data_IF_524393613794
#
_entry.id   IF_524393613794
#
_cell.length_a   1.000
_cell.length_b   1.000
_cell.length_c   1.000
_cell.angle_alpha   90.00
_cell.angle_beta   90.00
_cell.angle_gamma   90.00
#
_symmetry.space_group_name_H-M   'P 1'
#
loop_
_entity.id
_entity.type
_entity.pdbx_description
1 polymer ?
#
# COMPACT_ATOMS: atom_id res chain seq x y z
N UNK A 1 -52.75 -69.30 2.76
CA UNK A 1 -53.33 -68.03 2.82
C UNK A 1 -51.77 -67.15 3.31
N UNK A 2 -51.32 -67.63 3.60
CA UNK A 2 -49.77 -66.89 4.15
C UNK A 2 -48.37 -66.71 2.80
N UNK A 3 -48.82 -67.46 1.93
CA UNK A 3 -47.62 -68.07 0.77
C UNK A 3 -47.82 -67.22 -0.51
N UNK A 4 -49.31 -66.63 -0.63
CA UNK A 4 -50.04 -66.21 -1.35
C UNK A 4 -49.54 -64.25 -1.24
N UNK A 5 -49.82 -63.82 -0.49
CA UNK A 5 -49.62 -62.51 0.25
C UNK A 5 -48.00 -61.91 0.20
N UNK A 6 -46.86 -62.97 0.08
CA UNK A 6 -45.37 -63.03 0.01
C UNK A 6 -44.97 -62.66 -1.50
N UNK A 7 -45.89 -64.17 -2.36
CA UNK A 7 -45.10 -63.88 -3.91
C UNK A 7 -46.44 -62.31 -4.62
N UNK A 8 -47.16 -61.77 -3.60
CA UNK A 8 -47.85 -60.20 -4.17
C UNK A 8 -47.01 -59.45 -3.91
N UNK A 9 -46.48 -59.21 -2.96
CA UNK A 9 -45.57 -57.95 -2.25
C UNK A 9 -44.09 -58.08 -3.13
N UNK A 10 -43.33 -59.36 -3.75
CA UNK A 10 -42.22 -59.22 -4.29
C UNK A 10 -42.97 -58.71 -5.25
N UNK A 11 -43.89 -58.94 -6.34
CA UNK A 11 -44.09 -58.83 -7.34
C UNK A 11 -44.73 -57.18 -7.46
N UNK A 12 -45.07 -56.60 -6.47
CA UNK A 12 -45.09 -55.11 -6.00
C UNK A 12 -43.64 -54.52 -6.20
N UNK A 13 -42.72 -55.19 -5.49
CA UNK A 13 -41.71 -54.52 -5.45
C UNK A 13 -40.53 -54.33 -6.72
N UNK A 14 -40.77 -54.94 -7.43
CA UNK A 14 -40.22 -55.26 -8.72
C UNK A 14 -40.61 -53.98 -9.77
N UNK A 15 -41.61 -53.16 -9.67
CA UNK A 15 -42.64 -51.92 -10.27
C UNK A 15 -42.25 -50.72 -9.68
N UNK A 16 -41.70 -50.86 -8.39
CA UNK A 16 -40.61 -49.96 -7.62
C UNK A 16 -39.86 -48.79 -8.66
N UNK A 17 -39.84 -49.05 -9.57
CA UNK A 17 -38.85 -48.57 -10.52
C UNK A 17 -38.88 -47.44 -10.25
N UNK A 18 -37.53 -47.37 -9.55
CA UNK A 18 -37.13 -45.46 -9.52
C UNK A 18 -37.17 -44.73 -10.80
N UNK A 19 -38.22 -43.95 -10.61
CA UNK A 19 -39.18 -42.57 -11.48
C UNK A 19 -37.49 -42.03 -10.73
N UNK A 20 -36.33 -42.41 -11.71
CA UNK A 20 -35.16 -40.90 -10.96
C UNK A 20 -36.07 -39.62 -11.92
N UNK A 21 -36.76 -38.69 -10.71
CA UNK A 21 -36.59 -37.63 -11.85
C UNK A 21 -35.11 -36.82 -12.09
N UNK A 22 -35.49 -37.26 -13.39
CA UNK A 22 -34.27 -36.16 -13.87
C UNK A 22 -34.14 -35.16 -12.86
N UNK A 23 -32.93 -34.94 -12.95
CA UNK A 23 -33.05 -33.64 -12.09
C UNK A 23 -32.47 -32.62 -13.04
N UNK A 24 -33.83 -31.41 -13.53
CA UNK A 24 -33.74 -30.60 -14.72
C UNK A 24 -32.26 -30.42 -14.70
N UNK A 25 -31.56 -30.79 -16.34
CA UNK A 25 -30.47 -30.46 -16.63
C UNK A 25 -30.25 -29.12 -17.06
N UNK A 26 -29.52 -28.44 -16.29
CA UNK A 26 -29.12 -27.13 -16.11
C UNK A 26 -28.35 -26.43 -17.16
N UNK A 27 -28.61 -26.37 -18.10
CA UNK A 27 -27.81 -26.28 -19.57
C UNK A 27 -26.81 -24.92 -18.83
N UNK A 28 -25.76 -24.68 -18.58
CA UNK A 28 -24.91 -23.17 -18.16
C UNK A 28 -25.11 -22.33 -19.04
N UNK A 29 -25.39 -21.36 -19.06
CA UNK A 29 -25.49 -20.22 -19.97
C UNK A 29 -24.33 -19.10 -19.32
N UNK A 30 -23.55 -17.96 -20.04
CA UNK A 30 -22.87 -17.04 -19.05
C UNK A 30 -22.95 -15.38 -20.88
N UNK A 31 -23.35 -15.13 -19.61
CA UNK A 31 -23.69 -13.54 -20.41
C UNK A 31 -22.64 -12.43 -19.44
N UNK A 32 -21.98 -11.83 -20.05
CA UNK A 32 -22.17 -10.40 -19.31
C UNK A 32 -21.53 -8.77 -20.08
N UNK A 33 -21.60 -7.74 -18.88
CA UNK A 33 -21.95 -6.38 -19.71
C UNK A 33 -20.80 -6.32 -20.85
N UNK A 34 -21.86 -5.71 -21.78
CA UNK A 34 -20.52 -5.27 -22.73
C UNK A 34 -19.98 -3.57 -22.61
N UNK A 35 -18.96 -3.94 -22.09
CA UNK A 35 -17.95 -2.96 -21.60
C UNK A 35 -16.43 -2.74 -22.65
N UNK A 36 -15.75 -1.71 -22.49
CA UNK A 36 -14.59 -1.45 -23.37
C UNK A 36 -13.51 -0.38 -22.97
N UNK A 37 -14.29 0.13 -21.43
CA UNK A 37 -13.07 1.44 -21.16
C UNK A 37 -13.46 1.28 -19.46
N UNK A 38 -11.95 0.89 -18.81
CA UNK A 38 -11.92 1.51 -17.84
C UNK A 38 -11.33 2.61 -17.18
N UNK A 39 -11.66 3.26 -16.34
CA UNK A 39 -11.34 4.68 -15.93
C UNK A 39 -10.00 3.91 -14.74
N UNK A 40 -8.73 4.40 -14.82
CA UNK A 40 -7.80 4.27 -13.41
C UNK A 40 -7.71 4.81 -12.07
N UNK A 41 -7.52 4.09 -11.07
CA UNK A 41 -7.32 4.47 -9.93
C UNK A 41 -9.15 4.21 -9.62
N UNK A 42 -10.40 3.82 -10.18
CA UNK A 42 -10.97 3.46 -9.81
C UNK A 42 -11.99 2.25 -9.46
N UNK A 43 -12.63 2.26 -8.89
CA UNK A 43 -12.99 0.61 -9.06
C UNK A 43 -14.14 0.58 -9.91
N UNK A 44 -14.75 -0.55 -10.67
CA UNK A 44 -15.37 -0.84 -11.73
C UNK A 44 -16.40 -2.16 -11.16
N UNK A 45 -17.76 -2.39 -10.57
CA UNK A 45 -18.13 -3.07 -11.04
C UNK A 45 -18.81 -4.07 -12.20
N UNK A 46 -18.75 -5.08 -12.46
CA UNK A 46 -18.90 -6.05 -13.90
C UNK A 46 -19.96 -7.12 -13.41
N UNK A 47 -21.09 -6.48 -14.30
CA UNK A 47 -22.34 -7.60 -14.43
C UNK A 47 -22.37 -8.74 -15.52
N UNK A 48 -22.28 -9.68 -14.68
CA UNK A 48 -22.31 -11.35 -14.85
C UNK A 48 -23.95 -12.02 -14.91
N UNK A 49 -24.31 -12.09 -16.19
CA UNK A 49 -25.30 -13.18 -15.91
C UNK A 49 -24.94 -14.80 -16.07
N UNK A 50 -25.05 -15.49 -15.11
CA UNK A 50 -24.95 -16.77 -15.32
C UNK A 50 -25.87 -17.41 -14.03
N UNK A 51 -26.31 -18.74 -14.76
CA UNK A 51 -26.99 -19.90 -14.03
C UNK A 51 -26.37 -20.86 -12.95
N UNK A 52 -24.89 -20.37 -12.84
CA UNK A 52 -23.87 -21.56 -12.45
C UNK A 52 -22.97 -20.62 -11.99
N UNK A 53 -21.93 -21.08 -10.94
CA UNK A 53 -21.00 -20.49 -10.55
C UNK A 53 -19.50 -20.61 -12.03
N UNK A 54 -19.08 -19.35 -11.68
CA UNK A 54 -18.14 -18.91 -12.66
C UNK A 54 -16.96 -18.62 -12.54
N UNK A 55 -15.55 -18.56 -13.11
CA UNK A 55 -14.27 -18.37 -12.78
C UNK A 55 -13.88 -17.18 -13.60
N UNK A 56 -13.33 -16.22 -12.54
CA UNK A 56 -12.68 -14.89 -13.32
C UNK A 56 -11.80 -14.74 -13.25
N UNK A 57 -10.58 -14.60 -14.28
CA UNK A 57 -9.06 -14.63 -14.95
C UNK A 57 -8.78 -13.36 -15.04
N UNK A 58 -7.88 -12.50 -14.16
CA UNK A 58 -7.58 -11.20 -14.50
C UNK A 58 -6.03 -11.07 -15.07
N UNK A 59 -5.71 -10.39 -15.61
CA UNK A 59 -4.49 -9.48 -16.02
C UNK A 59 -4.00 -8.96 -15.00
N UNK A 60 -2.34 -8.43 -15.10
CA UNK A 60 -2.14 -7.49 -14.28
C UNK A 60 -2.53 -6.26 -14.30
N UNK A 61 -2.50 -5.69 -13.25
CA UNK A 61 -3.11 -3.79 -13.23
C UNK A 61 -4.40 -3.93 -12.91
N UNK A 62 -5.05 -5.17 -12.24
CA UNK A 62 -6.56 -5.19 -11.23
C UNK A 62 -5.69 -5.75 -10.23
N UNK A 63 -7.16 -5.64 -9.25
CA UNK A 63 -7.28 -6.47 -7.91
C UNK A 63 -8.60 -6.86 -7.79
N UNK A 64 -9.22 -8.18 -7.46
CA UNK A 64 -10.15 -8.17 -7.17
C UNK A 64 -10.27 -7.64 -5.95
N UNK A 65 -12.20 -7.23 -5.50
CA UNK A 65 -12.37 -6.96 -4.19
C UNK A 65 -13.64 -8.35 -3.70
N UNK A 66 -13.37 -8.70 -2.42
CA UNK A 66 -14.10 -9.47 -2.06
C UNK A 66 -15.14 -9.17 -1.00
N UNK A 67 -16.27 -9.94 -0.96
CA UNK A 67 -17.27 -9.42 -0.18
C UNK A 67 -17.11 -8.34 0.88
N UNK A 68 -16.30 -8.66 1.68
CA UNK A 68 -16.31 -7.72 2.72
C UNK A 68 -15.06 -6.53 2.08
N UNK A 69 -14.88 -6.06 1.11
CA UNK A 69 -14.11 -5.06 0.51
C UNK A 69 -12.82 -5.29 0.41
N UNK A 70 -12.36 -6.44 0.39
CA UNK A 70 -10.77 -6.71 1.00
C UNK A 70 -10.46 -6.72 -0.33
N UNK A 71 -8.98 -5.74 -0.92
CA UNK A 71 -8.73 -6.44 -1.91
C UNK A 71 -7.37 -7.71 -1.92
N UNK A 72 -7.82 -8.32 -3.42
CA UNK A 72 -7.44 -9.60 -3.38
C UNK A 72 -6.17 -10.01 -4.80
N UNK A 73 -5.45 -9.97 -4.53
CA UNK A 73 -4.33 -10.24 -5.72
C UNK A 73 -4.42 -11.90 -6.24
N UNK A 74 -5.46 -12.74 -6.01
CA UNK A 74 -5.30 -13.76 -6.78
C UNK A 74 -5.90 -13.82 -8.12
N UNK A 75 -4.97 -14.31 -8.88
CA UNK A 75 -4.68 -14.39 -10.66
C UNK A 75 -6.26 -14.58 -11.48
N UNK A 76 -7.51 -15.41 -10.38
CA UNK A 76 -8.36 -16.02 -10.30
C UNK A 76 -9.22 -16.04 -9.52
N UNK A 77 -10.71 -15.56 -9.07
CA UNK A 77 -11.36 -15.82 -8.40
C UNK A 77 -12.94 -16.34 -8.96
N UNK A 78 -13.56 -16.97 -8.38
CA UNK A 78 -14.93 -17.61 -8.27
C UNK A 78 -16.04 -17.06 -7.62
N UNK A 79 -17.18 -16.89 -8.40
CA UNK A 79 -18.32 -16.38 -8.35
C UNK A 79 -19.37 -16.91 -8.42
N UNK A 80 -20.52 -16.62 -7.52
CA UNK A 80 -21.38 -17.94 -7.44
C UNK A 80 -22.56 -17.36 -8.42
N UNK A 81 -23.66 -18.10 -8.90
CA UNK A 81 -24.54 -18.00 -9.93
C UNK A 81 -25.18 -16.78 -9.67
N UNK A 82 -25.54 -15.51 -10.37
CA UNK A 82 -26.23 -14.91 -10.34
C UNK A 82 -25.31 -13.31 -9.53
N UNK A 83 -24.34 -13.58 -9.30
CA UNK A 83 -23.58 -12.60 -8.57
C UNK A 83 -22.69 -11.34 -9.82
N UNK A 84 -22.19 -10.57 -9.55
CA UNK A 84 -21.75 -9.64 -10.13
C UNK A 84 -20.04 -9.45 -9.35
N UNK A 85 -18.64 -9.13 -9.78
CA UNK A 85 -18.03 -8.78 -9.47
C UNK A 85 -17.23 -7.62 -9.39
N UNK A 86 -16.46 -7.18 -8.56
CA UNK A 86 -15.90 -5.59 -8.41
C UNK A 86 -14.41 -5.78 -8.38
N UNK A 87 -13.73 -4.86 -8.95
CA UNK A 87 -12.14 -4.96 -9.31
C UNK A 87 -12.02 -3.21 -8.97
N UNK A 88 -10.84 -3.39 -8.66
CA UNK A 88 -9.96 -1.97 -8.59
C UNK A 88 -9.37 -2.04 -10.02
N UNK A 89 -9.41 -0.70 -10.46
CA UNK A 89 -8.19 -0.90 -11.89
C UNK A 89 -7.27 -0.16 -11.42
N UNK A 90 -6.06 -0.29 -11.40
CA UNK A 90 -4.85 0.72 -10.72
C UNK A 90 -4.37 1.69 -11.81
N UNK A 91 -3.63 2.99 -11.60
CA UNK A 91 -3.33 3.70 -12.44
C UNK A 91 -1.46 3.57 -12.99
N UNK A 92 -1.57 2.21 -14.07
CA UNK A 92 -0.41 1.62 -14.32
C UNK A 92 -0.32 2.30 -15.42
N UNK A 93 1.00 2.62 -16.52
CA UNK A 93 1.12 2.77 -17.91
C UNK A 93 0.48 1.57 -18.49
N UNK A 94 -0.51 0.89 -18.43
CA UNK A 94 -0.66 -0.20 -19.45
C UNK A 94 -1.49 0.77 -20.04
N UNK A 95 -1.96 0.19 -21.06
CA UNK A 95 -2.76 0.81 -22.70
C UNK A 95 -4.25 0.47 -22.13
N UNK A 96 -4.32 -0.85 -21.68
CA UNK A 96 -5.35 -2.00 -21.60
C UNK A 96 -5.37 -3.38 -20.82
N UNK A 97 -6.43 -3.79 -20.20
CA UNK A 97 -6.27 -4.80 -19.03
C UNK A 97 -7.50 -6.01 -19.86
N UNK A 98 -7.15 -7.21 -19.40
CA UNK A 98 -7.78 -8.48 -19.76
C UNK A 98 -8.63 -9.28 -18.59
N UNK A 99 -9.73 -9.32 -19.19
CA UNK A 99 -10.95 -10.45 -18.01
C UNK A 99 -10.93 -11.79 -18.84
N UNK A 100 -11.22 -12.85 -18.13
CA UNK A 100 -11.39 -14.17 -18.99
C UNK A 100 -12.35 -14.34 -18.00
N UNK A 101 -13.66 -14.78 -18.55
CA UNK A 101 -14.60 -15.09 -17.59
C UNK A 101 -15.37 -16.31 -18.25
N UNK A 102 -15.61 -17.69 -17.64
CA UNK A 102 -15.97 -18.65 -17.81
C UNK A 102 -16.57 -19.44 -16.76
N UNK A 103 -17.50 -20.48 -17.21
CA UNK A 103 -18.59 -21.21 -16.64
C UNK A 103 -18.25 -22.79 -16.39
N UNK A 104 -17.38 -23.22 -17.65
CA UNK A 104 -16.43 -24.38 -17.47
C UNK A 104 -17.18 -24.58 -19.10
N UNK A 105 -17.67 -24.36 -19.37
CA UNK A 105 -18.46 -24.73 -20.71
C UNK A 105 -18.44 -23.50 -21.54
N UNK A 106 -18.78 -22.32 -21.23
CA UNK A 106 -18.72 -21.13 -22.12
C UNK A 106 -17.87 -20.03 -21.49
N UNK A 107 -17.20 -18.89 -22.11
CA UNK A 107 -15.78 -18.47 -22.29
C UNK A 107 -16.58 -17.00 -23.29
N UNK A 108 -16.16 -16.05 -22.32
CA UNK A 108 -16.05 -14.37 -23.08
C UNK A 108 -14.83 -13.84 -22.00
N UNK A 109 -14.09 -13.17 -22.85
CA UNK A 109 -13.15 -12.27 -22.87
C UNK A 109 -13.11 -10.69 -22.94
N UNK A 110 -13.30 -10.06 -22.24
CA UNK A 110 -13.64 -8.39 -21.97
C UNK A 110 -12.21 -8.26 -22.02
N UNK A 111 -11.80 -7.00 -23.00
CA UNK A 111 -10.69 -6.29 -22.92
C UNK A 111 -11.17 -4.83 -23.61
N UNK A 112 -10.54 -4.66 -21.98
CA UNK A 112 -10.71 -2.69 -21.78
C UNK A 112 -9.69 -1.88 -21.86
N UNK A 113 -9.76 -0.83 -22.95
CA UNK A 113 -8.84 0.10 -22.52
C UNK A 113 -8.89 1.13 -21.45
N UNK A 114 -7.76 1.25 -21.04
CA UNK A 114 -8.02 2.16 -19.65
C UNK A 114 -7.77 4.04 -20.43
N UNK A 115 -8.16 4.49 -19.51
CA UNK A 115 -8.67 6.05 -20.01
C UNK A 115 -8.28 6.64 -18.51
N UNK A 116 -7.57 7.99 -18.44
CA UNK A 116 -7.39 8.58 -17.36
C UNK A 116 -8.40 9.52 -16.85
N UNK A 117 -8.43 9.38 -15.07
CA UNK A 117 -9.42 10.08 -14.10
C UNK A 117 -9.34 11.20 -13.79
N UNK A 118 -10.84 11.45 -14.55
CA UNK A 118 -10.83 13.45 -14.17
C UNK A 118 -11.18 13.40 -12.61
N UNK A 119 -11.69 12.66 -11.77
CA UNK A 119 -12.03 12.32 -10.74
C UNK A 119 -10.70 11.98 -9.56
N UNK A 120 -10.48 12.26 -8.24
CA UNK A 120 -9.70 11.54 -7.48
C UNK A 120 -9.58 10.43 -7.24
N UNK A 121 -8.70 9.67 -7.35
CA UNK A 121 -8.20 8.27 -7.02
C UNK A 121 -8.28 7.81 -5.84
N UNK A 122 -8.71 6.61 -5.86
CA UNK A 122 -8.12 5.93 -4.23
C UNK A 122 -6.97 6.40 -3.80
N UNK A 123 -5.69 6.30 -4.51
CA UNK A 123 -4.46 7.03 -4.08
C UNK A 123 -4.14 7.78 -5.46
N UNK A 124 -3.82 8.82 -5.26
CA UNK A 124 -3.95 10.02 -5.90
C UNK A 124 -2.48 10.76 -6.02
N UNK A 125 -1.51 11.18 -6.77
CA UNK A 125 -0.19 11.87 -6.78
C UNK A 125 -0.85 13.51 -6.93
N UNK A 126 -1.68 13.94 -7.52
CA UNK A 126 -2.46 15.25 -7.33
C UNK A 126 -3.16 15.74 -5.52
N UNK A 127 -3.63 14.61 -4.86
CA UNK A 127 -3.84 14.70 -3.43
C UNK A 127 -2.50 14.93 -3.07
N UNK A 128 -1.67 13.77 -3.14
CA UNK A 128 -0.36 14.13 -2.33
C UNK A 128 0.05 15.38 -2.44
N UNK A 129 0.18 16.37 -3.72
CA UNK A 129 0.95 17.53 -3.99
C UNK A 129 0.47 18.14 -2.95
N UNK A 130 -1.35 18.00 -3.38
CA UNK A 130 -2.01 19.32 -2.11
C UNK A 130 -1.73 19.27 -0.83
N UNK A 131 -1.63 17.64 -0.27
CA UNK A 131 -0.78 17.17 0.84
C UNK A 131 0.51 17.70 1.39
N UNK A 132 1.64 17.69 0.36
CA UNK A 132 3.00 17.95 0.70
C UNK A 132 2.84 20.34 0.97
N UNK A 133 2.00 20.42 0.34
CA UNK A 133 1.83 21.60 0.28
C UNK A 133 1.24 22.63 1.55
N UNK A 134 0.26 21.18 2.21
CA UNK A 134 -0.19 21.75 3.59
C UNK A 134 0.71 21.43 4.48
N UNK A 135 1.42 19.90 4.50
CA UNK A 135 2.57 19.99 5.38
C UNK A 135 3.68 20.92 5.99
N UNK A 136 4.16 21.48 4.21
CA UNK A 136 5.48 22.33 4.11
C UNK A 136 4.96 24.17 4.64
N UNK A 137 3.29 24.60 4.53
CA UNK A 137 2.79 25.99 4.86
C UNK A 137 2.01 25.84 5.61
N UNK A 138 1.48 25.09 6.43
CA UNK A 138 0.81 24.88 7.66
C UNK A 138 1.22 24.68 8.85
N UNK A 139 2.09 23.57 8.41
CA UNK A 139 1.94 22.24 9.95
C UNK A 139 4.12 22.57 9.86
N UNK A 140 4.66 23.46 9.24
CA UNK A 140 6.08 23.49 8.79
C UNK A 140 6.80 23.76 10.37
N UNK A 141 8.26 23.76 10.52
CA UNK A 141 8.95 23.82 11.73
C UNK A 141 8.93 22.90 12.84
N UNK A 142 8.43 21.45 12.39
CA UNK A 142 8.34 20.46 12.69
C UNK A 142 9.82 19.76 13.57
N UNK A 143 10.49 20.96 14.35
CA UNK A 143 11.61 19.99 15.05
C UNK A 143 11.10 19.42 16.30
N UNK A 144 11.79 18.30 16.33
CA UNK A 144 10.98 17.11 17.64
C UNK A 144 11.28 17.94 18.71
N UNK A 145 10.18 17.19 20.18
CA UNK A 145 10.11 17.84 20.82
C UNK A 145 11.14 17.46 22.00
N UNK A 146 11.81 16.66 21.40
CA UNK A 146 13.31 16.73 22.34
C UNK A 146 14.14 18.00 22.86
N UNK A 147 14.31 18.89 21.56
CA UNK A 147 14.92 19.81 22.10
C UNK A 147 14.33 20.90 22.55
N UNK A 148 14.61 20.93 23.66
CA UNK A 148 14.75 21.57 25.01
C UNK A 148 15.04 23.26 24.57
N UNK A 149 15.83 23.40 23.59
CA UNK A 149 16.09 24.65 22.96
C UNK A 149 15.37 25.25 22.09
N UNK A 150 14.12 24.54 21.72
CA UNK A 150 13.26 25.10 20.17
C UNK A 150 12.27 25.65 21.59
N UNK A 151 11.15 25.83 20.45
CA UNK A 151 9.97 26.38 21.33
C UNK A 151 8.98 25.41 22.35
N UNK A 152 9.73 24.75 23.08
CA UNK A 152 9.76 23.61 23.89
C UNK A 152 8.79 22.14 23.14
N UNK A 153 9.03 21.97 21.91
CA UNK A 153 8.63 21.64 21.03
C UNK A 153 6.92 21.65 20.59
N UNK A 154 6.45 22.85 21.36
CA UNK A 154 5.36 23.30 20.46
C UNK A 154 4.53 22.88 19.68
N UNK A 155 5.57 23.53 18.26
CA UNK A 155 5.31 23.60 16.92
C UNK A 155 4.80 21.88 16.51
N UNK A 156 6.40 21.06 16.58
CA UNK A 156 5.30 19.20 16.72
C UNK A 156 4.38 19.20 16.76
N UNK A 157 4.37 19.47 18.10
CA UNK A 157 3.02 19.07 18.92
C UNK A 157 1.78 19.36 18.45
N UNK A 158 1.42 20.13 17.99
CA UNK A 158 0.73 21.41 17.79
C UNK A 158 0.49 20.37 15.87
N UNK A 159 1.60 20.27 15.21
CA UNK A 159 1.52 19.39 13.85
C UNK A 159 0.81 18.21 14.09
N UNK A 160 1.79 17.23 15.45
CA UNK A 160 1.06 16.14 15.75
C UNK A 160 -0.56 15.69 16.09
N UNK A 161 -0.81 16.78 16.74
CA UNK A 161 -2.02 16.78 17.14
C UNK A 161 -3.42 17.29 16.27
N UNK A 162 -2.64 17.84 14.74
CA UNK A 162 -3.58 18.69 13.55
C UNK A 162 -4.05 16.99 12.97
N UNK A 163 -2.56 16.32 12.47
CA UNK A 163 -2.45 15.30 11.82
C UNK A 163 -3.37 13.91 12.13
N UNK A 164 -2.90 13.94 13.80
CA UNK A 164 -4.18 13.15 14.23
C UNK A 164 -5.80 13.70 14.17
N UNK A 165 -6.06 14.32 14.44
CA UNK A 165 -7.44 15.08 13.95
C UNK A 165 -7.60 15.10 12.37
N UNK A 166 -7.15 14.90 11.15
CA UNK A 166 -6.82 14.92 9.93
C UNK A 166 -7.91 13.12 9.82
N UNK A 167 -6.62 12.07 10.15
CA UNK A 167 -6.47 10.75 10.61
C UNK A 167 -8.16 10.25 11.49
N UNK A 168 -8.46 11.44 12.00
CA UNK A 168 -9.45 10.80 13.17
C UNK A 168 -11.19 10.91 11.63
N UNK A 169 -10.54 12.00 10.72
CA UNK A 169 -12.00 12.37 9.68
C UNK A 169 -11.61 11.67 8.69
N UNK A 170 -10.18 10.74 8.61
CA UNK A 170 -10.13 9.28 7.78
C UNK A 170 -11.19 8.55 8.02
N UNK A 171 -11.20 8.09 9.02
CA UNK A 171 -12.27 6.85 9.44
C UNK A 171 -10.97 6.03 10.29
N UNK A 172 -9.70 5.88 10.82
CA UNK A 172 -9.26 4.65 11.35
C UNK A 172 -10.11 5.01 12.73
N UNK A 173 -9.74 3.12 12.99
CA UNK A 173 -10.93 2.82 14.06
C UNK A 173 -9.81 2.92 15.43
N UNK A 174 -9.00 3.46 15.33
CA UNK A 174 -7.92 4.20 16.61
C UNK A 174 -6.96 5.56 16.09
N UNK A 175 -6.87 6.31 16.67
CA UNK A 175 -5.55 7.32 16.14
C UNK A 175 -5.63 7.96 17.72
N UNK A 176 -4.16 8.22 17.65
CA UNK A 176 -2.98 8.79 18.70
C UNK A 176 -1.82 9.16 18.71
N UNK A 177 -1.38 10.46 19.33
CA UNK A 177 -0.53 10.78 19.46
C UNK A 177 -0.04 10.18 20.39
N UNK A 178 1.37 9.24 20.53
CA UNK A 178 2.20 8.56 21.81
C UNK A 178 2.81 10.27 22.49
N UNK A 179 2.58 8.66 23.51
CA UNK A 179 2.97 9.29 24.63
C UNK A 179 3.64 8.32 25.92
N UNK A 180 5.00 7.84 25.26
CA UNK A 180 5.58 6.68 26.36
C UNK A 180 6.30 7.51 27.97
N UNK A 181 6.16 6.91 28.57
CA UNK A 181 6.52 6.86 30.35
C UNK A 181 7.87 7.83 30.36
N UNK A 182 8.65 6.31 29.55
CA UNK A 182 10.18 6.90 29.45
C UNK A 182 10.45 7.48 28.46
N UNK A 183 9.92 7.49 27.04
CA UNK A 183 10.13 8.26 25.90
C UNK A 183 8.81 9.39 25.72
N UNK A 184 9.06 10.30 27.02
CA UNK A 184 7.72 11.33 26.61
C UNK A 184 7.87 12.77 25.40
N UNK A 185 9.06 12.90 24.98
CA UNK A 185 9.04 13.48 24.03
C UNK A 185 8.76 13.13 22.46
N UNK A 186 8.57 11.29 22.66
CA UNK A 186 8.62 11.19 21.16
C UNK A 186 7.01 10.67 21.10
N UNK A 187 6.30 12.05 20.08
CA UNK A 187 4.76 12.41 20.06
C UNK A 187 4.91 11.51 18.56
N UNK A 188 5.25 10.17 18.16
CA UNK A 188 4.42 9.55 16.75
C UNK A 188 2.80 9.91 16.74
N UNK A 189 2.70 10.40 15.67
CA UNK A 189 0.92 10.38 15.31
C UNK A 189 0.97 8.68 14.31
N UNK A 190 -0.11 7.90 15.25
CA UNK A 190 -0.14 6.54 14.74
C UNK A 190 -1.69 6.45 14.67
N UNK A 191 -2.14 5.74 13.38
CA UNK A 191 -3.42 5.70 13.28
C UNK A 191 -3.51 4.01 13.09
N UNK A 192 -4.42 3.22 13.78
CA UNK A 192 -4.89 2.08 13.31
C UNK A 192 -6.02 1.65 12.79
N UNK A 193 -6.03 0.70 11.65
CA UNK A 193 -7.14 -0.14 10.97
C UNK A 193 -7.43 -1.78 11.71
N UNK A 194 -8.50 -1.90 12.13
CA UNK A 194 -8.24 -3.44 12.87
C UNK A 194 -8.55 -4.06 11.93
N UNK A 195 -7.22 -5.40 11.26
CA UNK A 195 -7.89 -6.63 10.70
C UNK A 195 -8.88 -6.99 10.61
N UNK A 196 -9.19 -8.12 10.09
CA UNK A 196 -10.75 -9.23 9.78
C UNK A 196 -9.88 -10.45 10.06
N UNK A 197 -8.75 -10.89 9.69
CA UNK A 197 -8.29 -11.69 10.00
C UNK A 197 -7.12 -12.21 10.96
N UNK A 198 -6.31 -11.38 10.61
CA UNK A 198 -5.25 -11.35 11.58
C UNK A 198 -4.99 -9.96 12.37
N UNK A 199 -5.94 -9.84 13.30
CA UNK A 199 -5.95 -8.07 13.81
C UNK A 199 -4.73 -8.66 15.15
N UNK A 200 -3.99 -9.29 15.03
CA UNK A 200 -2.46 -8.99 16.07
C UNK A 200 -1.25 -9.10 14.81
N UNK A 201 -1.19 -8.80 13.94
CA UNK A 201 0.02 -9.25 13.08
C UNK A 201 -0.32 -7.49 12.17
N UNK A 202 0.25 -6.76 11.92
CA UNK A 202 0.73 -5.36 11.90
C UNK A 202 1.39 -5.69 10.23
N UNK A 203 0.41 -4.28 9.19
CA UNK A 203 1.48 -3.93 8.27
C UNK A 203 1.74 -2.72 8.44
N UNK A 204 3.13 -2.02 8.77
CA UNK A 204 2.82 -0.71 9.10
C UNK A 204 3.54 0.34 7.56
N UNK A 205 3.00 1.39 7.51
CA UNK A 205 3.62 2.32 6.51
C UNK A 205 3.73 3.76 7.13
N UNK A 206 5.11 4.42 6.51
CA UNK A 206 5.30 5.75 7.66
C UNK A 206 6.62 5.92 7.09
N UNK A 207 6.58 7.82 7.16
CA UNK A 207 7.96 8.21 6.81
C UNK A 207 7.91 8.90 8.19
N UNK A 208 9.28 9.97 8.26
CA UNK A 208 9.31 10.68 9.57
C UNK A 208 8.51 12.16 9.57
N UNK A 209 8.30 12.34 10.51
CA UNK A 209 7.43 13.86 10.74
C UNK A 209 8.07 15.29 10.94
N UNK A 210 9.22 14.74 11.93
CA UNK A 210 9.88 15.71 12.05
C UNK A 210 10.79 16.58 10.52
N UNK A 211 11.53 17.60 10.81
CA UNK A 211 12.46 17.85 9.93
C UNK A 211 13.72 18.83 10.87
N UNK A 212 14.47 18.16 9.82
CA UNK A 212 16.19 18.47 10.74
C UNK A 212 16.32 20.11 11.59
N UNK A 213 16.00 20.20 12.25
CA UNK A 213 16.91 21.22 13.43
C UNK A 213 17.69 22.28 12.86
N UNK A 214 18.22 22.94 13.67
CA UNK A 214 18.77 24.02 13.61
C UNK A 214 20.25 23.76 13.62
N UNK A 215 21.34 23.52 13.28
CA UNK A 215 22.72 23.26 13.34
C UNK A 215 22.73 22.01 12.92
N UNK A 216 21.91 20.91 12.69
CA UNK A 216 22.15 19.69 11.63
C UNK A 216 22.85 19.61 11.03
N UNK A 217 23.81 18.74 10.35
CA UNK A 217 24.63 18.96 9.27
C UNK A 217 23.63 17.76 8.20
N UNK A 218 23.88 18.05 6.70
CA UNK A 218 25.52 19.20 6.73
C UNK A 218 24.67 20.55 6.21
N UNK A 219 23.44 20.97 5.90
CA UNK A 219 22.51 22.06 5.55
C UNK A 219 22.74 23.47 7.04
N UNK A 220 22.17 22.80 8.14
CA UNK A 220 22.38 23.57 9.28
C UNK A 220 21.10 23.52 9.71
N UNK A 221 20.11 22.65 9.03
CA UNK A 221 18.16 22.63 9.23
C UNK A 221 17.30 23.10 8.94
N UNK A 222 16.19 22.85 8.55
CA UNK A 222 15.31 23.30 7.68
C UNK A 222 14.12 23.65 8.25
N UNK A 223 13.17 24.17 7.72
CA UNK A 223 11.48 24.41 8.31
C UNK A 223 10.67 24.08 8.11
N UNK A 224 10.78 23.55 6.28
CA UNK A 224 9.83 22.92 5.31
C UNK A 224 10.19 21.78 5.41
N UNK A 225 11.73 20.82 4.73
CA UNK A 225 12.43 19.64 4.94
C UNK A 225 11.07 19.07 4.03
N UNK A 226 11.17 19.35 2.56
CA UNK A 226 10.02 19.33 1.65
C UNK A 226 10.56 17.83 1.44
N UNK A 227 11.64 17.59 0.62
CA UNK A 227 12.41 16.22 0.37
C UNK A 227 11.97 15.23 1.97
N UNK A 228 12.67 15.75 2.50
CA UNK A 228 13.51 15.02 4.05
C UNK A 228 13.12 15.88 5.29
N UNK A 229 11.43 15.38 5.91
CA UNK A 229 10.62 13.86 5.25
C UNK A 229 9.16 14.22 5.16
N UNK A 230 9.08 15.71 4.63
CA UNK A 230 7.44 16.23 4.56
C UNK A 230 7.21 15.28 2.78
N UNK A 231 8.12 14.72 2.21
CA UNK A 231 7.80 13.83 1.06
C UNK A 231 7.46 12.21 1.41
N UNK A 232 7.86 11.73 2.53
CA UNK A 232 7.73 10.41 2.93
C UNK A 232 6.72 10.62 3.79
N UNK A 233 6.36 11.15 4.83
CA UNK A 233 5.11 11.90 5.40
C UNK A 233 3.78 11.82 4.44
N UNK A 234 4.09 13.03 3.60
CA UNK A 234 3.10 12.99 2.70
C UNK A 234 2.51 11.45 1.85
N UNK A 235 3.66 10.49 1.13
CA UNK A 235 3.16 9.15 0.84
C UNK A 235 2.76 8.32 2.15
N UNK A 236 2.93 8.59 3.52
CA UNK A 236 2.25 8.24 4.49
C UNK A 236 0.55 8.51 4.27
N UNK A 237 0.40 9.74 4.60
CA UNK A 237 -0.99 10.92 4.56
C UNK A 237 -1.58 10.50 3.59
N UNK A 238 -1.22 10.00 2.33
CA UNK A 238 -2.12 9.70 1.20
C UNK A 238 -2.72 8.08 0.95
N UNK A 239 -1.85 7.36 1.54
CA UNK A 239 -1.91 5.48 1.70
C UNK A 239 -2.82 5.48 2.82
N UNK A 240 -2.65 6.51 3.67
CA UNK A 240 -3.28 6.26 5.33
C UNK A 240 -4.93 6.41 4.87
N UNK A 241 -5.31 7.57 4.05
CA UNK A 241 -6.60 7.84 3.45
C UNK A 241 -7.23 6.75 2.69
N UNK A 242 -6.23 5.51 2.06
CA UNK A 242 -6.99 4.65 1.70
C UNK A 242 -7.06 3.50 2.22
N UNK A 243 -5.84 3.46 3.44
CA UNK A 243 -6.37 2.60 4.13
C UNK A 243 -7.68 2.23 5.34
N UNK A 244 -7.82 3.78 5.72
CA UNK A 244 -8.67 3.97 6.67
C UNK A 244 -10.36 3.96 5.93
N UNK A 245 -10.50 3.91 4.29
CA UNK A 245 -11.51 4.52 3.73
C UNK A 245 -12.39 2.51 3.75
N UNK A 246 -11.29 1.10 3.92
CA UNK A 246 -11.29 0.00 3.49
C UNK A 246 -11.28 -0.71 4.78
N UNK A 247 -11.48 -2.14 4.49
CA UNK A 247 -11.02 -3.32 5.32
C UNK A 247 -10.16 -4.41 4.88
N UNK A 248 -9.10 -4.94 5.68
CA UNK A 248 -8.38 -5.72 5.16
C UNK A 248 -7.93 -6.92 6.46
N UNK A 249 -6.66 -7.75 5.77
CA UNK A 249 -6.83 -8.93 6.81
C UNK A 249 -6.03 -9.21 7.84
N UNK A 250 -4.98 -8.24 7.56
CA UNK A 250 -4.05 -7.64 9.11
C UNK A 250 -4.70 -5.86 8.80
N UNK A 251 -4.02 -6.07 10.59
CA UNK A 251 -4.44 -4.95 10.95
C UNK A 251 -3.52 -3.77 10.43
N UNK A 252 -3.72 -3.01 9.75
CA UNK A 252 -2.72 -1.95 8.92
C UNK A 252 -2.80 -0.21 10.34
N UNK A 253 -1.17 -0.17 10.16
CA UNK A 253 -0.59 1.12 10.79
C UNK A 253 -0.15 1.85 10.02
N UNK A 254 -0.48 3.35 9.77
CA UNK A 254 -0.34 4.30 9.32
C UNK A 254 0.52 5.11 10.35
N UNK A 255 2.09 5.46 10.10
CA UNK A 255 2.89 6.18 11.26
C UNK A 255 3.53 7.53 10.82
N UNK A 256 3.37 8.78 11.08
CA UNK A 256 4.02 9.73 11.47
C UNK A 256 5.08 9.59 12.46
N UNK A 257 6.89 9.15 12.22
CA UNK A 257 7.58 8.90 12.95
C UNK A 257 7.88 10.20 13.44
N UNK A 258 8.42 10.66 15.29
CA UNK A 258 8.73 11.80 15.59
C UNK A 258 10.63 11.30 15.72
N UNK A 259 11.30 12.71 15.76
CA UNK A 259 12.38 12.63 16.18
C UNK A 259 13.72 11.52 15.10
N UNK A 260 13.03 11.12 14.16
CA UNK A 260 14.62 9.97 12.78
C UNK A 260 15.48 11.32 13.33
N UNK A 261 15.52 12.62 13.02
CA UNK A 261 16.75 13.30 12.64
C UNK A 261 17.42 13.41 13.93
N UNK A 262 16.97 12.94 14.94
CA UNK A 262 18.01 13.06 16.70
C UNK A 262 18.48 11.23 16.56
N UNK A 263 18.18 10.39 16.09
CA UNK A 263 18.53 9.21 15.79
C UNK A 263 17.38 8.23 16.13
N UNK A 264 16.30 8.04 15.47
CA UNK A 264 15.66 7.35 15.15
C UNK A 264 14.21 6.96 16.71
N UNK A 265 14.61 7.77 17.15
CA UNK A 265 13.97 7.87 18.30
C UNK A 265 12.68 7.45 18.51
N UNK A 266 11.59 8.18 17.34
CA UNK A 266 9.96 7.66 17.32
C UNK A 266 9.74 6.53 17.10
N UNK A 267 10.50 5.97 16.03
CA UNK A 267 10.57 4.38 15.51
C UNK A 267 11.00 3.63 16.57
N UNK A 268 11.67 3.87 16.98
CA UNK A 268 12.80 2.87 18.16
C UNK A 268 11.22 3.16 19.46
N UNK A 269 11.04 4.62 20.05
CA UNK A 269 9.62 3.91 20.84
C UNK A 269 8.63 3.18 20.74
N UNK A 270 7.83 3.51 18.92
CA UNK A 270 6.84 2.87 18.77
C UNK A 270 7.39 1.29 18.92
N UNK A 271 8.36 0.85 18.22
CA UNK A 271 8.89 -0.55 18.25
C UNK A 271 9.05 -1.32 19.70
N UNK A 272 9.61 -0.54 20.30
CA UNK A 272 9.41 -0.79 21.79
C UNK A 272 8.36 -1.31 22.81
N UNK A 273 7.52 -0.68 22.49
CA UNK A 273 6.68 -0.64 23.17
C UNK A 273 5.27 -1.12 22.58
N UNK A 274 5.73 -2.43 21.34
CA UNK A 274 4.69 -3.06 20.71
C UNK A 274 4.41 -3.80 22.33
N UNK A 275 3.19 -4.13 22.23
CA UNK A 275 2.33 -5.58 22.71
C UNK A 275 3.53 -6.77 23.05
N UNK A 276 3.59 -7.47 23.69
CA UNK A 276 4.54 -8.96 23.33
C UNK A 276 3.71 -10.02 22.87
N UNK A 277 1.89 -10.19 22.52
CA UNK A 277 1.35 -10.48 21.54
C UNK A 277 0.95 -9.55 19.86
N UNK A 278 1.61 -8.67 19.66
CA UNK A 278 1.94 -8.32 18.45
C UNK A 278 3.15 -8.03 17.71
N UNK A 279 2.72 -8.52 16.37
CA UNK A 279 4.13 -8.42 15.86
C UNK A 279 4.01 -7.87 14.32
N UNK A 280 5.09 -7.35 13.94
CA UNK A 280 5.39 -6.54 12.78
C UNK A 280 5.58 -7.45 11.27
N UNK A 281 4.53 -7.99 10.58
CA UNK A 281 4.53 -8.99 9.71
C UNK A 281 5.82 -8.00 8.43
N UNK A 282 5.53 -6.53 8.20
CA UNK A 282 6.01 -5.72 6.83
C UNK A 282 6.15 -4.11 7.36
N UNK A 283 7.27 -3.22 7.07
CA UNK A 283 7.21 -2.31 7.41
C UNK A 283 7.78 -1.70 6.15
N UNK A 284 6.83 -0.52 5.83
CA UNK A 284 7.29 0.40 4.42
C UNK A 284 7.91 1.56 4.96
N UNK A 285 8.95 1.82 4.95
CA UNK A 285 9.54 3.20 5.24
C UNK A 285 9.77 4.06 4.03
N UNK A 286 9.39 5.16 3.93
CA UNK A 286 9.25 5.91 2.82
C UNK A 286 10.35 7.64 3.37
N UNK A 287 11.39 7.87 2.99
CA UNK A 287 12.22 9.06 2.94
C UNK A 287 13.06 9.32 2.33
N UNK A 288 12.57 10.49 1.96
CA UNK A 288 13.23 11.35 0.77
C UNK A 288 13.00 11.04 -0.53
N UNK A 289 11.80 11.15 -0.77
CA UNK A 289 10.91 10.03 -2.26
C UNK A 289 10.05 11.56 -3.13
N UNK A 290 10.47 12.81 -2.76
CA UNK A 290 9.95 13.70 -3.89
C UNK A 290 10.12 13.58 -5.08
N UNK A 291 11.58 13.59 -5.57
CA UNK A 291 12.17 13.20 -6.96
C UNK A 291 12.51 12.28 -7.39
N UNK A 292 11.30 11.28 -7.93
CA UNK A 292 11.18 10.17 -8.34
C UNK A 292 11.05 9.61 -9.86
N UNK A 293 10.68 8.40 -10.44
CA UNK A 293 10.24 8.31 -11.29
C UNK A 293 8.81 8.88 -11.35
N UNK A 294 8.46 9.26 -12.70
CA UNK A 294 8.70 9.78 -14.21
C UNK A 294 9.58 10.72 -14.11
N UNK A 295 9.87 11.45 -12.95
CA UNK A 295 10.69 12.98 -13.01
C UNK A 295 11.77 12.78 -13.93
N UNK A 296 11.94 13.74 -14.90
CA UNK A 296 13.35 13.58 -15.84
C UNK A 296 14.47 14.47 -14.95
N UNK A 297 15.71 14.36 -14.13
CA UNK A 297 16.78 15.04 -13.66
C UNK A 297 16.85 16.70 -14.68
N UNK A 298 16.95 17.65 -14.16
CA UNK A 298 17.14 18.66 -15.28
C UNK A 298 18.93 18.58 -15.01
N UNK A 299 19.38 19.22 -16.79
CA UNK A 299 21.16 18.97 -16.84
C UNK A 299 21.73 19.48 -15.44
N UNK A 300 22.74 18.52 -14.94
CA UNK A 300 23.31 19.35 -13.79
C UNK A 300 23.12 18.50 -12.46
N UNK A 301 21.90 17.70 -12.58
CA UNK A 301 21.51 16.50 -11.80
C UNK A 301 20.79 15.58 -11.59
N UNK A 302 20.70 14.54 -10.45
CA UNK A 302 20.11 13.15 -10.68
C UNK A 302 21.40 12.35 -10.80
N UNK A 303 20.94 11.45 -10.60
CA UNK A 303 19.85 10.34 -11.36
C UNK A 303 18.81 10.60 -10.37
N UNK A 304 17.51 10.55 -10.57
CA UNK A 304 16.39 10.52 -9.88
C UNK A 304 15.98 9.12 -9.70
N UNK A 305 16.47 8.21 -9.58
CA UNK A 305 16.80 6.67 -9.39
C UNK A 305 15.56 6.48 -8.21
N UNK A 306 14.73 5.76 -8.05
CA UNK A 306 13.61 5.38 -6.88
C UNK A 306 14.42 4.17 -6.80
N UNK A 307 14.93 4.23 -5.49
CA UNK A 307 15.55 2.67 -4.97
C UNK A 307 14.82 1.84 -3.25
N UNK A 308 14.46 0.89 -3.85
CA UNK A 308 13.84 0.50 -2.61
C UNK A 308 14.87 -1.47 -2.26
N UNK A 309 14.88 -0.90 -0.71
CA UNK A 309 15.87 -1.75 -0.18
C UNK A 309 15.16 -2.60 0.65
N UNK A 310 14.85 -4.22 0.41
CA UNK A 310 14.45 -4.87 0.85
C UNK A 310 15.12 -5.57 2.34
N UNK A 311 14.93 -5.84 3.80
CA UNK A 311 15.60 -6.71 4.59
C UNK A 311 14.78 -7.01 6.04
N UNK A 312 14.93 -7.46 6.94
CA UNK A 312 14.47 -8.04 8.22
C UNK A 312 13.76 -9.36 8.12
N UNK A 313 14.00 -10.11 6.43
CA UNK A 313 13.27 -11.17 6.42
C UNK A 313 14.85 -12.35 6.21
N UNK A 314 14.34 -13.92 6.25
CA UNK A 314 15.30 -14.55 5.87
C UNK A 314 15.25 -14.92 4.29
N UNK A 315 16.31 -15.65 3.64
CA UNK A 315 16.59 -15.62 2.15
C UNK A 315 15.20 -16.07 1.46
N UNK A 316 14.75 -17.08 1.72
CA UNK A 316 13.23 -17.50 0.80
C UNK A 316 12.51 -16.08 1.09
N UNK A 317 12.12 -15.48 1.67
CA UNK A 317 11.18 -14.34 1.85
C UNK A 317 11.70 -12.82 1.40
N UNK A 318 12.95 -12.78 1.39
CA UNK A 318 13.69 -11.69 0.70
C UNK A 318 13.30 -11.53 -0.73
N UNK A 319 13.79 -13.16 -1.32
CA UNK A 319 13.24 -13.37 -2.74
C UNK A 319 11.99 -13.34 -2.52
N UNK A 320 10.98 -13.38 -1.97
CA UNK A 320 9.47 -13.49 -2.02
C UNK A 320 9.17 -11.57 -2.02
N UNK A 321 9.78 -11.11 -1.22
CA UNK A 321 9.07 -9.88 -0.98
C UNK A 321 10.26 -9.04 -2.77
N UNK A 322 11.49 -9.74 -3.08
CA UNK A 322 12.13 -9.22 -4.53
C UNK A 322 10.75 -9.60 -5.31
N UNK A 323 10.56 -10.48 -5.50
CA UNK A 323 9.41 -10.79 -6.44
C UNK A 323 8.25 -10.10 -6.57
N UNK A 324 7.67 -9.79 -5.44
CA UNK A 324 6.41 -8.47 -5.27
C UNK A 324 7.01 -7.02 -5.92
N UNK A 325 8.13 -6.93 -5.52
CA UNK A 325 8.63 -5.82 -6.23
C UNK A 325 8.64 -5.75 -7.81
N UNK A 326 9.11 -6.56 -8.17
CA UNK A 326 9.25 -7.32 -9.96
C UNK A 326 7.97 -7.10 -9.98
N UNK A 327 6.97 -7.87 -9.85
CA UNK A 327 5.42 -8.41 -9.93
C UNK A 327 4.79 -6.92 -10.10
N UNK A 328 4.72 -5.86 -9.30
CA UNK A 328 4.18 -4.36 -8.62
C UNK A 328 4.86 -3.69 -10.51
N UNK A 329 6.24 -3.47 -10.04
CA UNK A 329 6.75 -2.45 -10.78
C UNK A 329 6.93 -2.89 -12.69
N UNK A 330 6.75 -3.98 -12.53
CA UNK A 330 7.17 -4.53 -13.95
C UNK A 330 6.20 -4.96 -15.04
N UNK A 331 4.60 -6.09 -13.69
CA UNK A 331 4.10 -6.38 -14.42
C UNK A 331 2.80 -5.52 -14.25
N UNK A 332 2.47 -5.50 -12.99
CA UNK A 332 1.14 -4.60 -12.48
C UNK A 332 1.46 -3.14 -12.75
N UNK A 333 1.82 -2.33 -12.76
CA UNK A 333 2.69 -0.81 -13.18
C UNK A 333 3.27 -0.98 -14.33
N UNK A 334 3.16 -1.81 -15.20
CA UNK A 334 3.72 -1.65 -16.21
C UNK A 334 5.05 -0.59 -16.77
N UNK A 335 5.64 0.09 -15.31
CA UNK A 335 6.77 1.05 -15.58
C UNK A 335 7.45 0.91 -16.62
N UNK A 336 8.07 1.48 -16.95
CA UNK A 336 9.20 1.40 -18.36
C UNK A 336 10.65 1.66 -18.25
N UNK A 337 11.78 1.07 -18.10
CA UNK A 337 13.20 1.47 -17.71
C UNK A 337 13.67 2.64 -18.57
N UNK A 338 14.00 4.17 -17.43
CA UNK A 338 14.53 5.19 -18.37
C UNK A 338 15.72 5.37 -17.98
N UNK A 339 16.66 6.16 -18.82
CA UNK A 339 18.04 6.29 -18.29
C UNK A 339 17.96 7.57 -17.47
N UNK A 340 18.95 7.39 -16.03
CA UNK A 340 18.77 8.01 -15.18
C UNK A 340 16.89 8.76 -14.49
N UNK A 341 16.50 7.67 -14.24
CA UNK A 341 15.01 8.01 -13.47
C UNK A 341 14.96 6.45 -13.45
N UNK A 342 15.75 5.17 -12.73
CA UNK A 342 15.26 3.92 -13.32
C UNK A 342 14.44 3.41 -11.78
N UNK A 343 14.01 2.41 -11.51
CA UNK A 343 13.59 2.01 -10.28
C UNK A 343 14.15 0.62 -10.11
N UNK A 344 15.07 1.13 -9.28
CA UNK A 344 15.64 -0.44 -8.26
C UNK A 344 15.29 -1.16 -6.97
N UNK A 345 15.59 -2.28 -7.12
CA UNK A 345 15.55 -3.01 -5.75
C UNK A 345 16.21 -3.90 -5.96
N UNK A 346 16.68 -4.27 -4.31
CA UNK A 346 17.82 -5.11 -3.51
C UNK A 346 17.99 -5.46 -2.96
N UNK A 347 17.93 -6.61 -1.84
CA UNK A 347 17.91 -7.11 -0.41
C UNK A 347 19.61 -6.04 -0.19
N UNK A 348 19.20 -5.40 0.70
CA UNK A 348 20.08 -4.48 1.33
C UNK A 348 19.53 -4.26 2.81
N UNK A 349 20.88 -4.43 3.78
CA UNK A 349 20.63 -3.72 4.92
C UNK A 349 21.36 -2.48 5.43
N UNK A 350 20.54 -1.63 5.62
CA UNK A 350 20.81 0.08 5.73
C UNK A 350 20.28 0.41 7.16
N UNK A 351 21.10 1.17 7.73
CA UNK A 351 20.49 1.93 9.23
C UNK A 351 20.49 3.38 8.48
N UNK A 352 19.81 3.70 7.69
CA UNK A 352 19.81 5.10 7.27
C UNK A 352 18.00 5.77 7.49
N UNK A 353 17.55 5.60 8.14
CA UNK A 353 16.00 5.74 8.38
C UNK A 353 15.02 4.75 8.78
N UNK A 354 14.25 5.27 9.63
CA UNK A 354 13.24 4.51 10.39
C UNK A 354 12.95 2.95 10.44
N UNK A 355 13.44 3.06 9.19
CA UNK A 355 13.45 1.03 8.65
C UNK A 355 14.18 0.42 9.44
N UNK A 356 15.18 0.62 10.51
CA UNK A 356 16.25 0.50 10.88
C UNK A 356 15.75 0.42 12.10
N UNK A 357 14.76 0.59 12.54
CA UNK A 357 14.08 0.56 14.29
C UNK A 357 13.55 -0.80 13.64
N UNK A 358 12.88 -1.23 12.58
CA UNK A 358 12.09 -2.50 12.50
C UNK A 358 12.56 -3.96 12.22
N UNK A 359 13.88 -4.13 11.58
CA UNK A 359 14.68 -4.85 10.75
C UNK A 359 15.75 -4.69 12.13
N UNK A 360 15.98 -4.33 13.21
CA UNK A 360 16.83 -4.58 13.77
C UNK A 360 16.04 -5.59 14.71
N UNK A 361 14.84 -5.37 14.98
CA UNK A 361 14.12 -6.61 15.56
C UNK A 361 13.69 -7.62 14.88
N UNK A 362 14.15 -7.97 13.55
CA UNK A 362 13.59 -8.59 12.57
C UNK A 362 12.62 -8.51 12.05
N UNK A 363 11.92 -7.67 12.05
CA UNK A 363 10.67 -7.47 11.15
C UNK A 363 11.18 -6.73 9.64
N UNK A 364 10.64 -7.90 8.91
CA UNK A 364 10.53 -7.53 7.18
C UNK A 364 10.04 -5.73 6.80
N UNK A 365 11.50 -5.31 6.48
CA UNK A 365 11.40 -3.85 5.47
C UNK A 365 11.30 -3.52 4.11
N UNK A 366 10.44 -2.61 3.46
CA UNK A 366 10.45 -1.87 2.35
C UNK A 366 11.10 -0.31 2.60
N UNK A 367 12.30 -0.24 2.09
CA UNK A 367 12.97 1.19 1.96
C UNK A 367 12.92 1.77 0.63
N UNK A 368 11.80 2.94 0.57
CA UNK A 368 11.99 3.78 -0.46
C UNK A 368 12.41 4.76 -0.01
N UNK A 369 13.44 4.99 -1.06
CA UNK A 369 14.45 6.17 -1.18
C UNK A 369 14.73 6.92 -2.28
N UNK A 370 14.47 8.50 -2.81
CA UNK A 370 14.87 8.50 -3.47
C UNK A 370 16.12 9.56 -3.81
N UNK A 371 17.59 9.28 -3.66
CA UNK A 371 18.33 10.18 -3.71
C UNK A 371 18.26 11.02 -5.36
N UNK A 372 18.70 12.31 -5.25
CA UNK A 372 19.48 12.47 -5.92
C UNK A 372 20.68 12.36 -5.88
N UNK A 373 21.10 11.45 -7.10
CA UNK A 373 22.10 10.82 -6.96
C UNK A 373 23.89 11.65 -7.17
N UNK A 374 23.87 12.70 -6.96
CA UNK A 374 24.89 13.76 -7.23
C UNK A 374 25.03 14.87 -5.83
N UNK A 375 26.44 15.14 -5.60
CA UNK A 375 27.04 15.46 -4.56
C UNK A 375 26.31 17.40 -4.43
N UNK A 376 25.87 17.52 -5.65
CA UNK A 376 24.88 18.96 -5.56
C UNK A 376 23.91 18.77 -4.87
N UNK A 377 23.15 17.47 -5.05
CA UNK A 377 21.58 17.40 -4.17
C UNK A 377 22.00 16.98 -2.47
N UNK A 378 22.49 16.13 -2.32
CA UNK A 378 23.34 15.85 -0.76
C UNK A 378 23.49 17.65 0.04
N UNK A 379 23.69 18.74 -0.90
CA UNK A 379 24.06 19.80 -0.15
C UNK A 379 23.12 20.67 0.23
N UNK A 380 21.90 19.98 -0.24
CA UNK A 380 20.51 20.88 -0.21
C UNK A 380 19.32 20.20 1.17
N UNK A 381 20.16 18.58 1.37
CA UNK A 381 19.05 18.03 2.58
C UNK A 381 19.77 18.79 3.81
N UNK A 382 18.75 18.77 4.86
CA UNK A 382 18.95 19.63 6.31
C UNK A 382 19.18 20.97 6.09
N UNK A 383 18.40 21.76 5.08
CA UNK A 383 19.07 22.98 4.39
C UNK A 383 17.93 23.80 4.18
N UNK A 384 17.86 24.95 4.36
CA UNK A 384 16.81 26.18 4.51
C UNK A 384 16.41 26.09 2.34
N UNK A 385 16.94 25.29 1.67
CA UNK A 385 16.76 25.15 0.47
C UNK A 385 15.71 23.71 -0.01
N UNK A 386 15.89 22.98 1.08
CA UNK A 386 15.14 21.99 1.45
C UNK A 386 13.53 22.27 1.42
N UNK A 387 12.82 23.37 0.38
CA UNK A 387 11.88 23.64 0.39
C UNK A 387 10.40 22.99 -0.78
N UNK A 388 9.46 23.13 -0.37
CA UNK A 388 8.43 22.67 -1.70
C UNK A 388 8.60 23.75 -2.75
N UNK A 389 9.12 24.80 -3.20
CA UNK A 389 9.47 26.06 -4.38
C UNK A 389 10.49 25.29 -5.06
N UNK A 390 11.73 24.46 -4.28
CA UNK A 390 12.76 23.69 -4.73
C UNK A 390 12.58 22.61 -5.33
N UNK A 391 11.61 22.17 -4.98
CA UNK A 391 11.26 20.51 -5.57
C UNK A 391 10.09 20.30 -6.62
N UNK A 392 9.53 21.59 -6.62
CA UNK A 392 8.29 21.78 -7.61
C UNK A 392 9.48 22.19 -9.15
N UNK A 393 10.48 23.16 -8.61
CA UNK A 393 11.21 23.71 -9.57
C UNK A 393 12.34 22.56 -10.12
N UNK A 394 12.49 21.58 -9.61
CA UNK A 394 13.44 20.62 -10.00
C UNK A 394 12.88 19.51 -10.32
N UNK A 395 11.30 19.18 -10.14
CA UNK A 395 10.40 18.40 -10.73
C UNK A 395 10.06 18.62 -12.15
N UNK A 396 10.18 20.12 -12.63
CA UNK A 396 10.04 20.58 -13.38
C UNK A 396 8.26 21.43 -13.94
N UNK A 397 7.76 21.32 -12.64
CA UNK A 397 6.53 22.00 -12.20
C UNK A 397 5.39 21.15 -11.17
N UNK A 398 4.83 21.40 -10.58
CA UNK A 398 3.58 21.19 -9.65
C UNK A 398 2.90 19.67 -10.41
N UNK A 399 2.65 19.36 -11.33
CA UNK A 399 2.15 18.08 -12.64
C UNK A 399 3.15 17.12 -12.25
N UNK A 400 4.33 17.81 -12.18
CA UNK A 400 5.24 17.07 -12.37
C UNK A 400 5.78 15.64 -11.32
N UNK A 401 5.67 17.33 -10.19
CA UNK A 401 6.21 16.39 -8.67
C UNK A 401 4.94 15.47 -8.42
N UNK A 402 3.53 15.97 -8.68
CA UNK A 402 2.27 15.13 -8.67
C UNK A 402 2.21 13.72 -9.02
N UNK A 403 3.16 13.88 -10.39
CA UNK A 403 3.54 12.17 -11.37
C UNK A 403 4.34 11.61 -10.39
N UNK A 404 5.37 12.18 -10.22
CA UNK A 404 6.58 11.57 -9.43
C UNK A 404 5.71 10.88 -7.94
N UNK A 405 4.87 11.44 -6.91
CA UNK A 405 4.33 10.99 -5.96
C UNK A 405 3.08 9.74 -6.41
N UNK A 406 2.46 10.10 -7.55
CA UNK A 406 1.75 9.26 -8.41
C UNK A 406 1.87 7.57 -8.20
N UNK A 407 3.67 7.89 -8.52
CA UNK A 407 4.06 6.51 -8.61
C UNK A 407 4.65 5.70 -7.64
N UNK A 408 4.77 6.53 -6.47
CA UNK A 408 4.88 6.02 -5.43
C UNK A 408 4.04 5.56 -4.43
N UNK A 409 2.62 6.18 -4.44
CA UNK A 409 1.77 6.01 -3.70
C UNK A 409 0.98 4.62 -4.08
N UNK A 410 0.70 4.69 -5.57
CA UNK A 410 0.86 3.22 -6.40
C UNK A 410 1.65 2.02 -5.87
N UNK A 411 2.78 2.10 -6.45
CA UNK A 411 3.74 1.29 -5.74
C UNK A 411 3.32 0.67 -4.71
N UNK A 412 3.53 1.31 -3.84
CA UNK A 412 3.22 1.26 -2.34
C UNK A 412 1.80 0.82 -1.94
N UNK A 413 0.46 1.20 -2.55
CA UNK A 413 -0.60 0.44 -2.14
C UNK A 413 -0.65 -1.33 -2.69
N UNK A 414 -0.09 -1.34 -4.41
CA UNK A 414 -0.02 -2.08 -4.74
C UNK A 414 0.75 -3.83 -4.35
N UNK A 415 1.83 -3.28 -3.31
CA UNK A 415 3.10 -3.75 -2.63
C UNK A 415 1.86 -4.23 -1.58
N UNK A 416 1.37 -3.55 -0.76
CA UNK A 416 0.74 -3.54 0.40
C UNK A 416 -0.31 -4.77 0.03
N UNK A 417 -1.00 -4.69 -0.77
CA UNK A 417 -2.17 -5.52 -0.82
C UNK A 417 -1.34 -6.96 -1.14
N UNK A 418 -0.01 -7.00 -2.22
CA UNK A 418 0.52 -8.40 -1.75
C UNK A 418 0.87 -8.91 -0.63
N UNK A 419 1.11 -8.18 0.15
CA UNK A 419 1.28 -8.44 1.78
C UNK A 419 0.32 -8.85 2.49
N UNK A 420 -0.71 -7.87 2.76
CA UNK A 420 -2.38 -8.05 3.13
C UNK A 420 -3.03 -9.42 2.72
N UNK A 421 -2.58 -10.34 1.49
CA UNK A 421 -2.95 -11.34 1.25
C UNK A 421 -2.19 -12.56 1.44
N UNK A 422 -1.13 -12.46 2.53
CA UNK A 422 -0.65 -13.55 2.88
C UNK A 422 -0.89 -14.33 3.92
N UNK A 423 -0.89 -15.46 4.45
CA UNK A 423 -1.08 -16.13 6.03
C UNK A 423 0.35 -16.06 6.47
N UNK A 424 0.40 -16.95 7.54
CA UNK A 424 1.44 -16.68 8.25
C UNK A 424 3.28 -17.65 7.55
N UNK A 425 3.01 -18.51 6.23
CA UNK A 425 3.51 -18.25 4.89
C UNK A 425 5.33 -17.01 4.65
N UNK A 426 4.15 -16.15 5.10
CA UNK A 426 5.48 -14.79 4.91
C UNK A 426 5.48 -13.78 6.40
N UNK A 427 6.63 -14.33 6.41
CA UNK A 427 6.85 -13.56 8.35
C UNK A 427 8.61 -12.75 7.92
N UNK A 428 8.92 -12.03 8.79
CA UNK A 428 10.17 -11.70 9.25
C UNK A 428 11.44 -12.52 10.27
N UNK A 429 12.21 -12.21 10.15
CA UNK A 429 13.21 -13.02 11.14
C UNK A 429 12.67 -13.20 12.17
N UNK A 430 11.98 -12.50 13.06
CA UNK A 430 11.25 -12.88 14.08
C UNK A 430 10.74 -14.03 14.47
N UNK A 431 9.83 -14.40 13.43
CA UNK A 431 9.31 -15.78 13.47
C UNK A 431 10.17 -16.69 13.32
N UNK A 432 11.29 -17.25 12.87
CA UNK A 432 11.97 -18.09 12.80
C UNK A 432 12.77 -19.05 13.55
N UNK A 433 12.30 -19.21 15.00
CA UNK A 433 12.60 -19.37 16.46
C UNK A 433 11.03 -19.96 16.66
N UNK A 434 11.17 -21.14 15.96
CA UNK A 434 10.59 -22.33 16.77
C UNK A 434 11.05 -23.80 16.09
#
# INVERSE_FOLDING_TARGET
>A
MRVLAITILIFLATISGCFGQEEPTITPTLNAEEITIATRGQLLTIEVESNVDYTVNRSAGLFFVDSDGVFRDSSEMTFAAGESFEILVLDSERDNIELNISNGLDFIQLNLTLEDSAEMMLVDGRRAFDTIDMLTTEWNNRWCASASVHDSGNNYKNAAEGMKAIWEGYGFDYVEVTNYADDPDQLNVVGYKYGNVYPDQYIVIGGHFDVAYVATPPGGGTSEGANDDTSGSTVSMEIAQAIASREWDHTVVAALWACEEEGLKGSSAFVNHLPEDIAVKAYMNFDMVSLNYPITPPPGYGPYDLDIATAGADDDNLAQMNEWLRLVIEDEMSFNDQANNDIHWASAESCASDHCSFFSQGYATFNFFSAGGDASFWQEWHSGTDNLDFMVQKAGGEDELGNGFNTLVWTSLSLFVHIDNTDDSFQGRWFAEE
#
